data_IF_425546560216
#
_entry.id   IF_425546560216
#
_cell.length_a   1.000
_cell.length_b   1.000
_cell.length_c   1.000
_cell.angle_alpha   90.00
_cell.angle_beta   90.00
_cell.angle_gamma   90.00
#
_symmetry.space_group_name_H-M   'P 1'
#
loop_
_entity.id
_entity.type
_entity.pdbx_description
1 polymer ?
#
# COMPACT_ATOMS: atom_id res chain seq x y z
N UNK A 1 37.65 28.93 -30.80
CA UNK A 1 35.91 29.17 -31.11
C UNK A 1 35.41 27.89 -31.75
N UNK A 2 34.52 27.03 -30.88
CA UNK A 2 33.04 26.58 -31.04
C UNK A 2 32.68 25.66 -31.69
N UNK A 3 32.44 24.90 -31.74
CA UNK A 3 32.11 24.02 -30.49
C UNK A 3 30.64 22.98 -30.86
N UNK A 4 30.53 22.26 -31.09
CA UNK A 4 29.21 21.06 -31.42
C UNK A 4 29.29 20.41 -30.79
N UNK A 5 28.71 20.38 -29.69
CA UNK A 5 27.78 19.44 -28.19
C UNK A 5 27.34 18.09 -29.15
N UNK A 6 28.00 17.00 -28.87
CA UNK A 6 27.23 16.02 -28.76
C UNK A 6 26.69 15.20 -27.51
N UNK A 7 25.80 15.81 -27.38
CA UNK A 7 25.26 15.07 -25.79
C UNK A 7 23.90 14.84 -25.54
N UNK A 8 23.57 13.35 -25.57
CA UNK A 8 22.08 12.83 -25.26
C UNK A 8 21.61 11.77 -26.27
N UNK A 9 22.20 10.49 -25.96
CA UNK A 9 21.42 9.31 -25.28
C UNK A 9 22.26 8.18 -25.20
N UNK A 10 22.50 7.65 -23.61
CA UNK A 10 22.49 6.50 -23.59
C UNK A 10 22.45 6.41 -21.96
N UNK A 11 21.09 7.17 -21.56
CA UNK A 11 20.48 7.21 -20.19
C UNK A 11 18.95 6.33 -20.54
N UNK A 12 19.31 4.93 -21.63
CA UNK A 12 17.74 4.51 -21.74
C UNK A 12 17.31 4.04 -20.40
N UNK A 13 17.31 3.18 -19.65
CA UNK A 13 17.37 1.98 -18.95
C UNK A 13 17.97 1.89 -17.50
N UNK A 14 19.18 1.85 -17.61
CA UNK A 14 20.20 1.87 -16.42
C UNK A 14 19.99 3.27 -15.40
N UNK A 15 19.53 4.29 -16.20
CA UNK A 15 19.30 5.57 -15.68
C UNK A 15 18.34 5.39 -14.99
N UNK A 16 17.12 5.02 -15.54
CA UNK A 16 15.65 4.73 -14.51
C UNK A 16 15.75 3.82 -13.83
N UNK A 17 15.97 2.75 -13.54
CA UNK A 17 16.33 1.99 -12.15
C UNK A 17 17.06 2.50 -11.41
N UNK A 18 18.36 3.20 -11.62
CA UNK A 18 19.14 3.81 -10.51
C UNK A 18 18.18 4.76 -10.30
N UNK A 19 17.66 5.49 -10.70
CA UNK A 19 17.04 6.72 -9.97
C UNK A 19 15.53 6.26 -9.41
N UNK A 20 15.14 5.53 -9.45
CA UNK A 20 14.10 4.32 -8.72
C UNK A 20 14.43 3.90 -7.72
N UNK A 21 15.56 3.70 -8.16
CA UNK A 21 16.64 2.73 -6.41
C UNK A 21 16.98 3.74 -5.61
N UNK A 22 17.22 4.94 -5.98
CA UNK A 22 17.96 5.95 -5.13
C UNK A 22 16.20 6.18 -4.42
N UNK A 23 15.74 6.78 -5.16
CA UNK A 23 14.12 7.30 -4.67
C UNK A 23 13.53 6.20 -3.56
N UNK A 24 13.79 5.16 -3.50
CA UNK A 24 13.52 4.18 -2.76
C UNK A 24 14.42 4.09 -1.61
N UNK A 25 15.27 4.09 -1.86
CA UNK A 25 16.34 4.01 -0.58
C UNK A 25 16.25 5.53 0.35
N UNK A 26 15.91 6.65 -0.16
CA UNK A 26 15.29 7.81 0.64
C UNK A 26 14.17 7.65 1.20
N UNK A 27 13.03 6.75 0.66
CA UNK A 27 12.19 6.52 1.33
C UNK A 27 12.66 5.51 2.77
N UNK A 28 13.20 4.86 2.78
CA UNK A 28 13.69 3.39 3.76
C UNK A 28 14.44 4.89 5.12
N UNK A 29 15.26 5.32 4.40
CA UNK A 29 16.07 6.39 5.16
C UNK A 29 14.99 7.34 6.29
N UNK A 30 14.24 7.87 5.08
CA UNK A 30 13.19 8.83 6.18
C UNK A 30 12.17 7.94 7.01
N UNK A 31 11.81 6.57 6.54
CA UNK A 31 10.97 5.86 7.51
C UNK A 31 11.63 5.76 8.69
N UNK A 32 13.40 4.95 8.44
CA UNK A 32 14.02 4.76 9.85
C UNK A 32 14.28 6.10 10.66
N UNK A 33 14.41 7.27 9.94
CA UNK A 33 14.34 8.50 11.37
C UNK A 33 12.86 8.71 11.77
N UNK A 34 12.25 8.72 11.05
CA UNK A 34 10.51 8.83 11.91
C UNK A 34 10.11 7.39 13.04
N UNK A 35 10.79 6.51 12.68
CA UNK A 35 10.50 5.23 13.59
C UNK A 35 12.02 5.68 14.78
N UNK A 36 12.70 6.39 14.75
CA UNK A 36 13.64 6.87 15.90
C UNK A 36 12.99 8.02 16.72
N UNK A 37 12.29 8.74 15.72
CA UNK A 37 12.16 9.78 16.56
C UNK A 37 10.44 9.09 17.58
N UNK A 38 9.40 7.69 16.26
CA UNK A 38 8.72 7.55 17.56
C UNK A 38 9.17 6.74 19.00
N UNK A 39 10.76 6.44 18.72
CA UNK A 39 10.86 5.99 19.42
C UNK A 39 11.25 6.48 20.74
N UNK A 40 11.65 8.08 20.66
CA UNK A 40 12.32 9.22 21.52
C UNK A 40 10.89 9.58 22.32
N UNK A 41 9.52 9.95 21.25
CA UNK A 41 8.27 9.90 21.83
C UNK A 41 7.68 8.84 23.06
N UNK A 42 8.03 7.82 22.62
CA UNK A 42 7.70 6.49 23.60
C UNK A 42 8.38 6.17 24.67
N UNK A 43 9.29 6.74 24.82
CA UNK A 43 10.38 6.59 26.12
C UNK A 43 9.73 8.14 27.10
N UNK A 44 9.10 8.97 26.25
CA UNK A 44 8.79 10.00 27.23
C UNK A 44 7.04 10.56 27.97
N UNK A 45 6.65 9.10 26.98
CA UNK A 45 5.15 9.05 26.65
C UNK A 45 4.79 8.38 28.11
N UNK A 46 3.57 9.12 28.49
CA UNK A 46 3.40 8.39 30.12
C UNK A 46 1.57 8.06 29.85
N UNK A 47 0.60 9.19 28.56
CA UNK A 47 -0.66 8.79 28.58
C UNK A 47 -0.16 6.97 27.61
N UNK A 48 -1.34 6.73 28.21
CA UNK A 48 -2.05 5.40 27.91
C UNK A 48 -2.39 5.33 26.09
N UNK A 49 -2.96 6.67 26.07
CA UNK A 49 -3.50 6.45 24.18
C UNK A 49 -2.29 7.32 23.15
N UNK A 50 -1.77 7.89 24.38
CA UNK A 50 0.08 8.54 23.46
C UNK A 50 0.42 7.05 22.76
N UNK A 51 0.84 5.87 23.69
CA UNK A 51 1.49 5.25 23.58
C UNK A 51 1.16 4.45 22.43
N UNK A 52 -0.34 4.09 22.60
CA UNK A 52 -1.15 3.30 21.68
C UNK A 52 -1.10 3.86 20.41
N UNK A 53 -1.03 5.20 20.01
CA UNK A 53 -0.70 6.18 18.90
C UNK A 53 0.71 5.53 18.30
N UNK A 54 1.64 5.79 19.18
CA UNK A 54 2.80 5.81 18.91
C UNK A 54 3.19 4.22 18.56
N UNK A 55 3.00 3.34 19.28
CA UNK A 55 3.22 1.95 19.11
C UNK A 55 2.36 1.53 17.92
N UNK A 56 1.39 2.06 17.37
CA UNK A 56 0.43 2.00 16.34
C UNK A 56 2.13 2.40 14.67
N UNK A 57 2.15 3.69 14.83
CA UNK A 57 2.97 4.06 13.87
C UNK A 57 4.07 4.01 14.23
N UNK A 58 4.99 3.29 14.85
CA UNK A 58 6.17 2.34 14.51
C UNK A 58 5.61 0.90 14.13
N UNK A 59 4.78 0.14 14.33
CA UNK A 59 4.41 -0.70 13.69
C UNK A 59 3.93 -0.43 12.16
N UNK A 60 3.25 0.52 11.77
CA UNK A 60 3.56 1.11 9.79
C UNK A 60 4.96 1.19 9.55
N UNK A 61 5.19 2.19 10.31
CA UNK A 61 6.83 2.32 9.90
C UNK A 61 7.63 1.08 9.97
N UNK A 62 7.70 0.06 10.52
CA UNK A 62 8.41 -1.32 10.35
C UNK A 62 7.69 -2.09 8.83
N UNK A 63 6.18 -1.86 9.07
CA UNK A 63 5.83 -2.29 7.58
C UNK A 63 6.54 -1.53 6.54
N UNK A 64 6.61 -0.50 6.27
CA UNK A 64 7.15 0.57 4.94
C UNK A 64 8.33 0.26 5.21
N UNK A 65 9.50 0.02 6.03
CA UNK A 65 10.80 0.08 5.81
C UNK A 65 10.95 -2.00 5.32
N UNK A 66 9.86 -2.56 5.81
CA UNK A 66 10.10 -4.25 5.57
C UNK A 66 9.92 -4.19 3.80
N UNK A 67 8.62 -3.68 3.34
CA UNK A 67 8.10 -3.03 1.94
C UNK A 67 8.68 -2.35 1.09
N UNK A 68 9.33 -1.47 1.48
CA UNK A 68 10.47 -0.69 0.75
C UNK A 68 11.74 -1.44 0.48
N UNK A 69 12.26 -1.95 1.84
CA UNK A 69 13.62 -3.23 1.44
C UNK A 69 13.37 -4.24 0.51
N UNK A 70 11.91 -5.24 0.82
CA UNK A 70 11.69 -6.38 0.05
C UNK A 70 11.69 -5.56 -1.83
N UNK A 71 11.30 -4.11 -1.85
CA UNK A 71 10.85 -4.15 -3.12
C UNK A 71 12.45 -3.72 -3.92
N UNK A 72 13.13 -3.11 -3.33
CA UNK A 72 15.00 -2.86 -3.44
C UNK A 72 15.84 -4.05 -3.94
N UNK A 73 15.18 -4.67 -3.19
CA UNK A 73 15.99 -6.18 -3.28
C UNK A 73 15.87 -6.94 -4.03
N UNK A 74 14.83 -7.24 -4.72
CA UNK A 74 14.19 -7.44 -5.92
C UNK A 74 14.42 -6.75 -7.31
N UNK A 75 14.97 -5.44 -7.29
CA UNK A 75 14.90 -4.64 -8.06
C UNK A 75 16.75 -4.86 -8.53
N UNK A 76 17.47 -4.92 -7.18
CA UNK A 76 18.52 -5.46 -7.59
C UNK A 76 18.90 -6.61 -8.17
N UNK A 77 18.31 -7.87 -7.77
CA UNK A 77 18.29 -9.33 -7.91
C UNK A 77 17.47 -9.39 -9.77
N UNK A 78 17.04 -8.16 -10.25
CA UNK A 78 16.75 -8.48 -11.50
C UNK A 78 17.60 -7.58 -12.38
N UNK A 79 18.57 -6.56 -11.66
CA UNK A 79 19.72 -6.67 -12.62
C UNK A 79 20.81 -7.54 -12.61
N UNK A 80 21.08 -8.20 -11.50
CA UNK A 80 22.23 -9.28 -11.40
C UNK A 80 21.61 -10.49 -12.35
N UNK A 81 20.41 -10.80 -12.48
CA UNK A 81 20.06 -11.75 -13.51
C UNK A 81 20.07 -11.15 -15.03
N UNK A 82 19.59 -9.89 -15.19
CA UNK A 82 19.96 -9.48 -16.62
C UNK A 82 21.56 -8.76 -17.37
N UNK A 83 22.57 -9.75 -16.47
CA UNK A 83 23.78 -9.50 -16.71
C UNK A 83 24.23 -10.59 -17.68
N UNK A 84 23.51 -11.80 -17.89
CA UNK A 84 23.70 -13.10 -17.99
C UNK A 84 23.13 -13.67 -19.56
N UNK A 85 22.38 -12.71 -19.95
CA UNK A 85 21.37 -12.48 -20.92
C UNK A 85 20.95 -11.35 -21.69
N UNK A 86 21.68 -11.19 -23.07
CA UNK A 86 21.64 -10.31 -23.94
C UNK A 86 20.62 -10.62 -25.59
N UNK A 87 19.68 -11.57 -25.55
CA UNK A 87 18.57 -11.79 -26.15
C UNK A 87 17.79 -10.54 -26.64
N UNK A 88 18.30 -9.47 -27.37
CA UNK A 88 17.76 -8.38 -27.90
C UNK A 88 16.53 -8.76 -28.97
N UNK A 89 15.66 -9.75 -28.49
CA UNK A 89 14.59 -10.12 -29.31
C UNK A 89 13.37 -9.04 -29.55
N UNK A 90 14.16 -7.70 -30.51
CA UNK A 90 12.93 -6.85 -31.18
C UNK A 90 11.38 -7.34 -31.65
N UNK A 91 10.91 -8.61 -31.52
CA UNK A 91 9.38 -9.45 -31.11
C UNK A 91 9.06 -9.27 -29.86
N UNK A 92 7.93 -8.82 -30.51
CA UNK A 92 6.81 -8.17 -28.78
C UNK A 92 7.55 -6.86 -27.80
N UNK A 93 7.17 -5.72 -28.02
CA UNK A 93 6.71 -5.18 -27.49
C UNK A 93 5.74 -5.94 -26.57
N UNK A 94 5.72 -6.58 -25.33
CA UNK A 94 4.64 -6.95 -25.04
C UNK A 94 3.49 -6.17 -24.14
N UNK A 95 2.68 -5.94 -25.19
CA UNK A 95 1.89 -4.56 -24.58
C UNK A 95 1.36 -4.92 -23.43
N UNK A 96 2.09 -3.49 -22.48
CA UNK A 96 1.92 -3.49 -20.97
C UNK A 96 0.92 -3.13 -20.65
N UNK A 97 -0.09 -3.79 -20.26
CA UNK A 97 -1.52 -3.21 -19.43
C UNK A 97 -1.41 -1.85 -18.89
N UNK A 98 -2.55 -1.35 -19.47
CA UNK A 98 -2.40 0.42 -18.53
C UNK A 98 -2.93 0.14 -17.40
N UNK A 99 -1.93 1.05 -16.51
CA UNK A 99 -1.80 1.31 -15.10
C UNK A 99 -3.27 2.09 -14.50
N UNK A 100 -3.57 1.71 -13.30
CA UNK A 100 -4.62 2.25 -12.84
C UNK A 100 -4.35 3.22 -11.71
N UNK A 101 -5.25 3.83 -11.30
CA UNK A 101 -5.42 4.69 -9.78
C UNK A 101 -6.77 3.89 -8.91
N UNK A 102 -6.10 3.53 -7.98
CA UNK A 102 -6.96 2.58 -7.13
C UNK A 102 -7.65 3.89 -5.74
N UNK A 103 -8.67 4.03 -5.49
CA UNK A 103 -9.34 4.15 -4.08
C UNK A 103 -10.37 3.42 -3.17
N UNK A 104 -10.02 3.57 -2.03
CA UNK A 104 -10.46 2.60 -1.32
C UNK A 104 -10.76 3.47 -0.64
N UNK A 105 -12.62 3.33 -0.27
CA UNK A 105 -13.25 4.41 1.16
C UNK A 105 -14.23 3.86 1.93
N UNK A 106 -14.95 4.52 2.42
CA UNK A 106 -15.98 4.21 3.33
C UNK A 106 -16.12 2.51 4.08
N UNK A 107 -15.42 2.16 4.54
CA UNK A 107 -14.85 1.29 4.92
C UNK A 107 -15.25 1.39 6.35
N UNK A 108 -16.45 -0.46 6.47
CA UNK A 108 -17.17 -0.55 7.72
C UNK A 108 -16.80 -2.00 8.05
N UNK A 109 -16.70 -1.70 9.35
CA UNK A 109 -16.72 -3.45 9.78
C UNK A 109 -17.61 -3.76 11.25
N UNK A 110 -18.78 -4.33 10.69
CA UNK A 110 -19.56 -4.62 11.63
C UNK A 110 -18.93 -5.70 12.63
N UNK A 111 -19.59 -4.88 14.33
CA UNK A 111 -19.17 -5.84 15.46
C UNK A 111 -20.02 -6.55 15.26
N UNK A 112 -20.12 -8.19 16.25
CA UNK A 112 -21.62 -8.99 16.87
C UNK A 112 -21.07 -8.97 18.27
N UNK A 113 -21.59 -8.07 19.35
CA UNK A 113 -21.14 -8.41 20.46
C UNK A 113 -22.52 -9.43 21.39
N UNK A 114 -22.42 -10.02 22.31
CA UNK A 114 -23.38 -10.56 22.76
C UNK A 114 -23.72 -9.94 23.57
N UNK A 115 -25.54 -10.31 24.06
CA UNK A 115 -26.31 -9.93 24.46
C UNK A 115 -25.67 -9.44 26.39
N UNK A 116 -25.04 -10.19 26.65
CA UNK A 116 -24.51 -10.07 27.85
C UNK A 116 -23.62 -8.81 28.16
N UNK A 117 -22.58 -9.62 27.19
CA UNK A 117 -21.76 -8.20 27.05
C UNK A 117 -22.02 -7.01 26.55
N UNK A 118 -23.15 -6.69 25.67
CA UNK A 118 -23.47 -5.36 24.85
C UNK A 118 -24.80 -5.14 26.39
N UNK A 119 -25.44 -5.53 26.79
CA UNK A 119 -26.24 -5.24 28.07
C UNK A 119 -25.53 -4.88 29.61
N UNK A 120 -24.20 -5.63 29.76
CA UNK A 120 -23.87 -5.69 30.68
C UNK A 120 -23.27 -4.45 31.54
N UNK A 121 -24.18 -3.52 32.71
CA UNK A 121 -23.52 -2.83 33.34
C UNK A 121 -22.45 -2.69 34.21
N UNK A 122 -21.56 -3.48 33.78
CA UNK A 122 -20.02 -3.53 34.17
C UNK A 122 -19.28 -2.36 34.10
N UNK A 123 -19.19 -1.36 35.06
CA UNK A 123 -18.27 -0.10 34.91
C UNK A 123 -16.61 -0.36 34.37
N UNK A 124 -16.33 -1.08 33.71
CA UNK A 124 -15.23 -1.49 32.91
C UNK A 124 -15.41 -2.53 32.11
N UNK A 125 -16.00 -1.89 30.98
CA UNK A 125 -15.80 -2.54 29.83
C UNK A 125 -14.68 -2.88 29.02
N UNK A 126 -14.28 -3.93 28.11
CA UNK A 126 -12.63 -3.91 27.48
C UNK A 126 -12.91 -3.00 26.43
N UNK A 127 -12.00 -1.69 26.56
CA UNK A 127 -11.64 -1.15 25.35
C UNK A 127 -10.41 -1.86 24.48
N UNK A 128 -10.88 -1.53 22.80
CA UNK A 128 -9.87 -2.20 22.37
C UNK A 128 -9.24 -1.18 21.03
N UNK A 129 -8.11 -0.56 20.92
CA UNK A 129 -7.66 0.20 19.93
C UNK A 129 -7.51 -0.96 18.63
N UNK A 130 -8.40 -0.47 17.17
CA UNK A 130 -8.34 -1.01 16.17
C UNK A 130 -7.64 0.20 15.47
N UNK A 131 -7.24 -0.53 14.31
CA UNK A 131 -6.69 0.44 12.71
C UNK A 131 -6.81 -0.51 11.59
N UNK A 132 -6.76 -0.26 10.38
CA UNK A 132 -6.53 -0.83 8.97
C UNK A 132 -5.01 -0.55 8.85
N UNK A 133 -4.25 -1.73 8.00
CA UNK A 133 -3.59 -1.61 6.90
C UNK A 133 -3.75 -1.96 5.62
N UNK A 134 -3.55 -0.82 4.91
CA UNK A 134 -3.89 -1.34 3.15
C UNK A 134 -2.44 -1.45 2.70
N UNK A 135 -2.40 -3.38 2.13
CA UNK A 135 -0.66 -3.09 1.95
C UNK A 135 -1.02 -3.35 -0.26
N UNK A 136 -0.28 -2.81 -0.72
CA UNK A 136 -0.07 -3.22 -2.52
C UNK A 136 1.10 -3.20 -2.77
N UNK A 137 2.35 -4.00 -3.01
CA UNK A 137 2.92 -4.22 -3.35
C UNK A 137 4.21 -3.18 -2.43
N UNK A 138 4.91 -2.38 -2.75
CA UNK A 138 5.88 -1.59 -1.65
C UNK A 138 4.72 0.04 -0.73
N UNK A 139 3.54 0.01 -1.71
CA UNK A 139 2.69 1.07 -0.80
C UNK A 139 2.46 0.66 0.13
N UNK A 140 1.95 1.18 1.34
CA UNK A 140 1.41 0.94 2.75
C UNK A 140 0.75 2.16 3.36
N UNK A 141 -0.47 2.10 3.59
CA UNK A 141 -1.47 2.79 3.59
C UNK A 141 -2.16 2.16 5.29
N UNK A 142 -2.41 3.21 6.05
CA UNK A 142 -3.14 2.90 7.76
C UNK A 142 -4.00 3.92 6.99
N UNK A 143 -5.69 2.86 8.21
CA UNK A 143 -6.07 4.02 9.04
C UNK A 143 -5.89 4.99 10.34
N UNK A 144 -6.99 5.77 10.62
CA UNK A 144 -6.65 6.16 12.14
C UNK A 144 -7.19 5.30 13.45
N UNK A 145 -6.20 5.61 14.48
CA UNK A 145 -6.43 4.30 15.07
C UNK A 145 -8.12 5.02 16.31
N UNK A 146 -9.11 3.75 16.03
CA UNK A 146 -10.10 4.15 16.95
C UNK A 146 -9.98 3.28 18.16
N UNK A 147 -10.93 4.15 19.51
CA UNK A 147 -10.88 3.24 20.50
C UNK A 147 -12.47 2.39 20.63
N UNK A 148 -13.11 1.21 20.72
CA UNK A 148 -13.88 0.32 20.30
C UNK A 148 -14.36 0.13 21.86
N UNK A 149 -15.36 0.34 22.27
CA UNK A 149 -16.41 -0.30 23.27
C UNK A 149 -17.41 -1.51 22.93
N UNK A 150 -17.86 -1.72 23.63
CA UNK A 150 -19.37 -2.24 23.72
C UNK A 150 -20.45 -1.60 22.86
N UNK A 151 -19.99 -0.27 23.09
CA UNK A 151 -21.37 0.15 22.46
C UNK A 151 -21.23 1.14 20.94
N UNK A 152 -20.21 0.63 20.30
CA UNK A 152 -20.09 0.37 19.33
C UNK A 152 -20.20 -0.69 18.58
N UNK A 153 -21.46 -0.82 17.48
CA UNK A 153 -22.25 -1.75 16.61
C UNK A 153 -21.09 -1.91 15.54
N UNK A 154 -20.47 -1.02 14.75
CA UNK A 154 -19.90 -1.05 13.20
C UNK A 154 -18.60 0.11 13.29
N UNK A 155 -17.18 -0.16 12.96
CA UNK A 155 -16.29 0.34 12.85
C UNK A 155 -16.28 0.77 11.51
N UNK A 156 -16.40 2.79 11.43
CA UNK A 156 -16.34 3.25 10.14
C UNK A 156 -15.20 3.79 10.05
N UNK A 157 -14.25 3.75 8.83
CA UNK A 157 -13.41 4.67 8.63
C UNK A 157 -13.69 5.53 7.24
N UNK A 158 -13.68 6.68 7.63
CA UNK A 158 -13.97 7.83 6.21
C UNK A 158 -13.08 8.25 4.91
N UNK A 159 -11.78 8.04 5.79
CA UNK A 159 -11.00 8.35 4.86
C UNK A 159 -10.34 7.38 3.79
N UNK A 160 -10.28 8.24 2.32
CA UNK A 160 -9.74 8.01 1.43
C UNK A 160 -8.65 7.50 1.39
N UNK A 161 -7.82 6.47 0.36
CA UNK A 161 -6.86 5.59 0.39
C UNK A 161 -6.35 5.64 -1.56
N UNK A 162 -5.49 6.19 -1.62
CA UNK A 162 -5.37 6.09 -3.23
C UNK A 162 -3.74 5.45 -3.32
N UNK A 163 -4.01 4.51 -3.93
CA UNK A 163 -2.88 3.77 -4.67
C UNK A 163 -2.21 3.93 -6.24
N UNK A 164 -1.13 4.14 -6.18
CA UNK A 164 -1.26 4.89 -7.98
C UNK A 164 -0.21 3.65 -9.00
N UNK A 165 -0.33 3.68 -9.86
CA UNK A 165 0.33 2.68 -10.68
C UNK A 165 -0.13 1.56 -10.55
N UNK A 166 -1.30 1.04 -10.09
CA UNK A 166 -2.00 -0.25 -9.80
C UNK A 166 -2.10 -0.95 -11.41
N UNK A 167 -1.62 -2.53 -11.47
CA UNK A 167 -1.84 -3.33 -12.52
C UNK A 167 -3.12 -3.94 -12.68
N UNK A 168 -3.77 -4.45 -13.51
CA UNK A 168 -4.75 -5.19 -13.98
C UNK A 168 -4.98 -6.39 -12.89
N UNK A 169 -3.91 -6.51 -12.48
CA UNK A 169 -3.75 -8.10 -11.81
C UNK A 169 -3.11 -7.85 -10.25
N UNK A 170 -3.43 -6.54 -9.43
CA UNK A 170 -3.38 -6.32 -8.17
C UNK A 170 -4.57 -6.42 -7.35
N UNK A 171 -3.80 -6.47 -6.26
CA UNK A 171 -3.81 -7.52 -4.54
C UNK A 171 -3.95 -6.63 -3.62
N UNK A 172 -4.79 -5.87 -3.02
CA UNK A 172 -4.64 -4.79 -1.95
C UNK A 172 -5.09 -5.78 -0.87
N UNK A 173 -4.02 -6.10 -0.07
CA UNK A 173 -4.11 -6.67 1.26
C UNK A 173 -4.67 -5.42 2.33
N UNK A 174 -5.93 -6.29 2.55
CA UNK A 174 -6.30 -5.54 3.80
C UNK A 174 -6.34 -6.19 5.28
N UNK A 175 -6.10 -5.56 6.34
CA UNK A 175 -5.44 -6.55 7.31
C UNK A 175 -5.90 -5.62 8.84
N UNK A 176 -6.39 -6.09 9.38
CA UNK A 176 -7.29 -5.16 10.94
C UNK A 176 -5.99 -5.98 11.87
N UNK A 177 -6.06 -4.36 12.35
CA UNK A 177 -4.96 -5.01 13.87
C UNK A 177 -6.14 -4.19 15.20
N UNK A 178 -5.84 -4.77 16.26
CA UNK A 178 -6.25 -4.87 17.09
C UNK A 178 -5.61 -5.18 18.56
N UNK A 179 -5.73 -4.06 19.74
CA UNK A 179 -4.58 -3.64 20.90
C UNK A 179 -5.85 -3.95 22.00
N UNK A 180 -5.78 -4.72 23.40
CA UNK A 180 -6.71 -4.18 23.91
C UNK A 180 -5.90 -3.11 25.31
N UNK A 181 -6.66 -2.31 25.61
CA UNK A 181 -6.43 -0.94 26.07
C UNK A 181 -6.36 -1.42 27.97
N UNK A 182 -7.05 -2.46 28.23
CA UNK A 182 -7.30 -2.51 29.76
C UNK A 182 -6.21 -3.64 30.07
N UNK A 183 -4.99 -2.96 31.47
CA UNK A 183 -4.10 -3.67 31.42
C UNK A 183 -4.27 -5.05 31.63
N UNK A 184 -3.18 -6.01 30.59
CA UNK A 184 -2.82 -7.37 31.37
C UNK A 184 -2.03 -6.92 32.30
N UNK A 185 -2.31 -6.59 33.37
CA UNK A 185 -1.29 -6.57 35.04
C UNK A 185 -1.44 -8.46 34.62
N UNK A 186 -0.26 -8.98 34.23
CA UNK A 186 0.07 -10.15 34.08
C UNK A 186 1.48 -9.85 34.90
N UNK A 187 1.29 -10.19 36.04
CA UNK A 187 1.98 -9.47 37.13
C UNK A 187 3.03 -11.06 36.77
N UNK A 188 3.92 -11.03 35.59
CA UNK A 188 5.03 -11.58 35.58
C UNK A 188 6.48 -10.89 36.71
N UNK A 189 6.06 -11.17 37.76
CA UNK A 189 7.13 -10.98 38.86
C UNK A 189 7.68 -12.47 38.15
N UNK A 190 9.85 -11.49 37.77
CA UNK A 190 10.45 -12.96 37.85
C UNK A 190 11.20 -12.77 39.22
N UNK A 191 10.03 -13.77 40.14
CA UNK A 191 10.44 -14.23 41.27
C UNK A 191 11.31 -15.24 41.03
N UNK A 192 12.71 -15.41 40.34
CA UNK A 192 13.96 -16.45 40.70
C UNK A 192 14.92 -15.97 39.57
N UNK A 193 15.94 -15.07 40.17
CA UNK A 193 17.69 -14.56 39.52
C UNK A 193 17.84 -14.00 40.88
N UNK A 194 17.70 -14.38 41.95
CA UNK A 194 18.55 -13.80 43.46
C UNK A 194 19.32 -15.78 43.73
N UNK A 195 20.60 -15.64 43.00
CA UNK A 195 21.65 -16.23 43.64
C UNK A 195 23.00 -16.81 42.45
N UNK A 196 23.57 -16.40 42.39
CA UNK A 196 25.17 -16.23 41.92
C UNK A 196 25.39 -15.58 40.62
N UNK A 197 25.82 -14.26 41.20
CA UNK A 197 27.45 -14.18 40.54
C UNK A 197 27.89 -13.96 41.90
N UNK A 198 28.94 -14.74 42.13
CA UNK A 198 30.44 -14.57 43.19
C UNK A 198 31.25 -14.60 42.13
N UNK A 199 32.03 -13.31 42.38
CA UNK A 199 33.03 -13.53 42.29
C UNK A 199 34.12 -13.41 41.25
N UNK A 200 34.73 -12.75 40.37
CA UNK A 200 35.88 -12.46 39.43
C UNK A 200 36.11 -10.97 39.24
N UNK A 201 37.25 -9.92 39.90
CA UNK A 201 37.71 -9.29 39.89
C UNK A 201 39.00 -9.53 38.56
N UNK A 202 38.82 -8.66 37.84
CA UNK A 202 40.09 -8.81 36.55
C UNK A 202 40.34 -7.50 35.59
N UNK A 203 41.18 -7.15 35.98
CA UNK A 203 41.69 -6.14 35.16
C UNK A 203 42.18 -6.01 34.15
N UNK A 204 41.72 -5.37 32.87
CA UNK A 204 42.32 -5.54 31.80
C UNK A 204 41.86 -4.10 30.89
N UNK A 205 43.06 -3.31 30.55
CA UNK A 205 42.94 -2.14 30.22
C UNK A 205 42.50 -2.42 28.33
N UNK A 206 41.64 -1.90 27.69
CA UNK A 206 41.92 -1.60 26.19
C UNK A 206 41.20 -2.43 25.20
N UNK A 207 40.52 -1.11 24.53
CA UNK A 207 40.09 -1.99 22.95
C UNK A 207 39.05 -2.58 22.46
N UNK A 208 37.84 -2.61 22.49
CA UNK A 208 37.40 -2.20 21.12
C UNK A 208 35.76 -1.97 20.82
N UNK A 209 34.91 -0.97 20.91
CA UNK A 209 33.75 -0.58 20.75
C UNK A 209 33.69 -1.28 19.22
N UNK A 210 32.70 -2.14 19.07
CA UNK A 210 32.10 -2.67 17.37
C UNK A 210 31.70 -3.93 17.77
N UNK A 211 30.72 -4.03 17.61
CA UNK A 211 29.88 -5.65 16.99
C UNK A 211 28.28 -5.29 17.24
N UNK A 212 28.21 -4.35 16.45
CA UNK A 212 26.60 -3.25 16.12
C UNK A 212 26.41 -4.32 14.49
N UNK A 213 24.92 -5.08 14.49
CA UNK A 213 24.50 -5.74 13.58
C UNK A 213 25.68 -6.86 13.55
N UNK A 214 24.39 -8.33 14.04
CA UNK A 214 23.85 -9.16 13.75
C UNK A 214 22.40 -9.73 14.04
N UNK A 215 22.29 -9.80 12.38
CA UNK A 215 20.98 -10.13 12.15
C UNK A 215 19.79 -10.85 12.77
N UNK A 216 19.21 -9.62 13.84
CA UNK A 216 17.94 -10.05 14.28
C UNK A 216 16.38 -10.00 13.65
N UNK A 217 15.72 -11.04 13.21
CA UNK A 217 14.71 -11.35 12.28
C UNK A 217 13.99 -10.16 13.19
N UNK A 218 12.95 -9.22 12.22
CA UNK A 218 12.93 -8.24 12.53
C UNK A 218 11.04 -8.28 13.28
N UNK A 219 10.52 -9.70 13.35
CA UNK A 219 9.57 -9.79 13.82
C UNK A 219 10.25 -9.50 15.61
N UNK A 220 11.66 -10.87 15.77
CA UNK A 220 11.84 -10.63 16.85
C UNK A 220 12.04 -8.96 17.65
N UNK A 221 12.16 -8.00 17.04
CA UNK A 221 12.17 -6.86 17.71
C UNK A 221 11.21 -5.91 17.51
N UNK A 222 10.48 -6.68 16.74
CA UNK A 222 8.63 -5.75 16.87
C UNK A 222 7.76 -6.61 18.41
N UNK A 223 8.43 -7.71 18.44
CA UNK A 223 8.00 -8.14 19.48
C UNK A 223 8.05 -7.81 21.16
N UNK A 224 9.68 -8.26 21.43
CA UNK A 224 10.09 -7.55 22.73
C UNK A 224 9.74 -6.25 22.79
N UNK A 225 9.98 -4.91 21.69
CA UNK A 225 10.02 -3.53 22.07
C UNK A 225 8.55 -3.40 22.33
N UNK A 226 7.49 -3.93 21.45
CA UNK A 226 6.06 -3.34 21.48
C UNK A 226 5.39 -3.85 23.06
N UNK A 227 5.87 -5.32 23.52
CA UNK A 227 6.13 -5.24 25.39
C UNK A 227 6.24 -4.52 25.79
N UNK A 228 7.57 -3.84 26.29
CA UNK A 228 8.44 -2.98 27.14
C UNK A 228 7.52 -1.78 27.53
N UNK A 229 6.76 -1.46 26.36
CA UNK A 229 5.43 0.10 26.89
C UNK A 229 4.05 -0.88 26.99
N UNK A 230 4.09 -1.44 27.09
CA UNK A 230 2.31 -2.32 27.48
C UNK A 230 1.52 -2.38 26.61
N UNK A 231 1.50 -1.97 25.22
CA UNK A 231 0.36 -1.90 24.19
C UNK A 231 0.99 -3.20 23.50
N UNK A 232 0.27 -3.29 22.65
CA UNK A 232 0.77 -4.69 21.50
C UNK A 232 -0.69 -4.89 20.43
N UNK A 233 0.01 -4.45 19.26
CA UNK A 233 -0.98 -4.90 18.49
C UNK A 233 -0.78 -6.22 17.82
N UNK A 234 -2.25 -6.84 17.13
CA UNK A 234 -2.18 -8.03 17.05
C UNK A 234 -3.25 -8.13 15.87
N UNK A 235 -2.73 -8.78 14.40
CA UNK A 235 -3.20 -9.13 13.53
C UNK A 235 -4.62 -9.75 13.92
N UNK A 236 -5.90 -9.18 13.96
CA UNK A 236 -7.20 -10.04 14.09
C UNK A 236 -7.94 -10.40 12.72
N UNK A 237 -7.75 -9.92 11.80
CA UNK A 237 -8.58 -10.23 10.68
C UNK A 237 -7.69 -9.54 9.08
N UNK A 238 -7.90 -10.50 8.15
CA UNK A 238 -7.43 -9.86 6.94
C UNK A 238 -8.42 -10.15 6.15
N UNK A 239 -8.71 -9.47 4.94
CA UNK A 239 -8.65 -9.87 3.45
C UNK A 239 -8.23 -9.57 2.04
N UNK A 240 -8.33 -9.78 1.11
CA UNK A 240 -7.74 -9.70 -0.24
C UNK A 240 -8.75 -8.99 -1.76
N UNK A 241 -8.43 -7.65 -1.58
CA UNK A 241 -9.29 -6.92 -2.64
C UNK A 241 -8.44 -7.10 -4.30
N UNK A 242 -9.26 -7.28 -5.17
CA UNK A 242 -8.62 -7.74 -6.53
C UNK A 242 -9.96 -6.55 -7.59
N UNK A 243 -9.41 -6.74 -8.51
CA UNK A 243 -10.17 -6.36 -9.70
C UNK A 243 -11.73 -6.54 -10.09
N UNK A 244 -11.93 -7.66 -9.19
CA UNK A 244 -13.58 -7.95 -9.19
C UNK A 244 -13.83 -7.68 -7.95
N UNK A 245 -13.21 -6.57 -7.36
CA UNK A 245 -13.86 -6.26 -5.68
C UNK A 245 -14.20 -4.85 -6.50
N UNK A 246 -13.64 -4.18 -7.36
CA UNK A 246 -13.81 -2.63 -7.72
C UNK A 246 -15.18 -2.57 -8.74
N UNK A 247 -15.89 -2.04 -8.21
CA UNK A 247 -17.36 -1.38 -8.64
C UNK A 247 -17.88 0.41 -7.99
N UNK A 248 -18.15 1.00 -8.58
CA UNK A 248 -18.73 1.97 -7.93
C UNK A 248 -19.49 1.78 -6.59
N UNK A 249 -20.49 1.07 -6.90
CA UNK A 249 -21.08 0.68 -5.87
C UNK A 249 -20.32 0.20 -4.39
N UNK A 250 -21.16 0.06 -2.93
CA UNK A 250 -20.73 -0.21 -1.72
C UNK A 250 -20.72 -2.18 -1.99
N UNK A 251 -19.26 -2.85 -2.02
CA UNK A 251 -19.34 -4.13 -1.33
C UNK A 251 -18.80 -4.64 -0.54
N UNK A 252 -19.56 -5.93 -0.24
CA UNK A 252 -18.82 -6.73 1.09
C UNK A 252 -17.99 -7.60 1.02
N UNK A 253 -17.22 -7.99 1.83
CA UNK A 253 -15.88 -8.73 1.72
C UNK A 253 -15.68 -9.55 2.69
N UNK A 254 -15.52 -10.70 2.66
CA UNK A 254 -15.66 -12.13 4.02
C UNK A 254 -13.94 -11.67 4.17
N UNK A 255 -14.29 -11.53 5.95
CA UNK A 255 -12.73 -11.26 6.97
C UNK A 255 -12.36 -12.53 6.86
N UNK A 256 -11.09 -13.07 7.10
CA UNK A 256 -10.30 -14.23 7.40
C UNK A 256 -10.01 -13.70 9.12
N UNK A 257 -10.27 -14.32 10.07
CA UNK A 257 -10.40 -13.93 11.48
C UNK A 257 -8.99 -14.97 11.66
N UNK A 258 -8.54 -14.01 12.34
CA UNK A 258 -6.63 -14.83 13.18
C UNK A 258 -6.63 -14.62 14.84
N UNK A 259 -7.93 -14.42 15.34
CA UNK A 259 -8.27 -14.92 16.67
C UNK A 259 -9.27 -15.70 16.94
N UNK A 260 -9.27 -16.03 18.36
CA UNK A 260 -10.44 -16.52 19.16
C UNK A 260 -11.30 -15.68 20.27
N UNK A 261 -12.25 -16.13 20.59
CA UNK A 261 -12.37 -15.61 21.80
C UNK A 261 -11.85 -15.50 23.59
N UNK A 262 -10.26 -16.24 23.46
CA UNK A 262 -9.13 -16.33 24.36
C UNK A 262 -8.32 -15.54 24.31
N UNK A 263 -8.16 -14.69 23.27
CA UNK A 263 -7.24 -14.11 22.43
C UNK A 263 -7.81 -12.35 23.20
N UNK A 264 -6.35 -12.06 23.81
CA UNK A 264 -6.58 -11.01 24.29
C UNK A 264 -6.50 -9.39 23.73
N UNK A 265 -6.56 -9.63 22.83
CA UNK A 265 -7.30 -8.94 21.56
C UNK A 265 -8.27 -8.76 20.33
N UNK A 266 -9.29 -9.74 20.90
CA UNK A 266 -10.56 -10.66 20.40
C UNK A 266 -11.27 -9.24 20.71
N UNK A 267 -11.75 -8.65 19.07
CA UNK A 267 -13.20 -8.21 19.15
C UNK A 267 -14.22 -8.85 18.40
N UNK A 268 -15.00 -9.10 18.41
CA UNK A 268 -16.40 -9.71 17.84
C UNK A 268 -16.70 -9.66 16.35
N UNK A 269 -15.50 -9.74 15.68
CA UNK A 269 -16.46 -9.31 14.46
C UNK A 269 -17.51 -10.20 13.78
N UNK A 270 -18.30 -9.18 12.93
CA UNK A 270 -19.35 -10.24 12.17
C UNK A 270 -18.68 -10.90 11.47
N UNK A 271 -17.73 -10.67 10.55
CA UNK A 271 -16.70 -11.69 9.63
C UNK A 271 -16.62 -11.03 8.27
N UNK A 272 -17.16 -9.98 7.75
CA UNK A 272 -17.16 -8.76 7.08
C UNK A 272 -16.71 -7.50 7.01
N UNK A 273 -16.41 -7.14 5.98
CA UNK A 273 -16.14 -5.69 5.86
C UNK A 273 -16.81 -5.12 4.67
N UNK A 274 -17.68 -3.77 4.41
CA UNK A 274 -17.92 -3.05 3.85
C UNK A 274 -16.74 -2.14 3.32
N UNK A 275 -16.60 -1.99 1.71
CA UNK A 275 -16.07 -0.81 1.61
C UNK A 275 -16.80 -0.25 -0.15
N UNK A 276 -16.18 0.50 -0.54
CA UNK A 276 -16.37 1.16 -2.03
C UNK A 276 -14.67 1.05 -2.45
N UNK A 277 -14.64 0.56 -3.29
CA UNK A 277 -13.31 0.44 -4.37
C UNK A 277 -13.94 0.37 -5.66
N UNK A 278 -12.67 1.80 -6.16
CA UNK A 278 -13.06 1.80 -7.50
C UNK A 278 -11.79 2.36 -8.38
N UNK A 279 -12.16 1.90 -9.32
CA UNK A 279 -10.27 1.75 -10.17
C UNK A 279 -10.05 2.46 -11.22
N UNK A 280 -9.82 3.58 -11.63
CA UNK A 280 -9.71 4.47 -12.92
C UNK A 280 -8.42 3.69 -13.57
N UNK A 281 -8.70 3.47 -14.75
CA UNK A 281 -7.41 3.30 -15.25
C UNK A 281 -6.74 4.43 -16.17
N UNK A 282 -5.48 4.72 -16.09
CA UNK A 282 -4.85 5.67 -16.98
C UNK A 282 -5.38 6.00 -18.75
N UNK A 283 -5.79 4.88 -18.74
CA UNK A 283 -6.21 5.12 -20.51
C UNK A 283 -8.08 5.72 -20.76
N UNK A 284 -8.67 5.42 -19.31
CA UNK A 284 -9.80 6.38 -19.54
C UNK A 284 -9.80 7.94 -18.55
N UNK A 285 -8.96 8.17 -18.46
CA UNK A 285 -8.28 9.56 -17.68
C UNK A 285 -7.69 10.70 -19.06
N UNK A 286 -6.42 9.73 -19.34
CA UNK A 286 -5.36 10.57 -20.06
C UNK A 286 -5.75 10.18 -21.71
N UNK A 287 -5.18 10.78 -22.55
CA UNK A 287 -5.00 10.89 -23.74
C UNK A 287 -3.66 9.63 -24.40
N UNK A 288 -4.26 8.62 -24.48
CA UNK A 288 -3.48 7.20 -24.51
C UNK A 288 -2.19 8.07 -26.13
N UNK A 289 -3.08 8.22 -26.80
CA UNK A 289 -2.63 8.59 -27.98
C UNK A 289 -2.97 9.92 -28.84
N UNK A 290 -2.35 11.08 -29.80
CA UNK A 290 -2.85 12.25 -30.08
C UNK A 290 -2.04 12.43 -31.38
N UNK A 291 -2.86 12.59 -32.40
CA UNK A 291 -2.12 12.91 -33.70
C UNK A 291 -3.38 12.75 -35.27
N UNK A 292 -2.64 13.39 -36.03
CA UNK A 292 -3.63 13.30 -36.86
C UNK A 292 -3.80 12.47 -38.09
N UNK A 293 -5.07 11.95 -38.27
CA UNK A 293 -5.29 11.31 -39.32
C UNK A 293 -6.26 11.56 -40.17
N UNK A 294 -6.16 10.81 -41.78
CA UNK A 294 -7.01 10.87 -42.75
C UNK A 294 -8.36 9.94 -42.81
N UNK A 295 -8.96 10.56 -42.57
CA UNK A 295 -10.95 10.09 -42.68
C UNK A 295 -10.92 9.72 -44.56
N UNK A 296 -11.39 8.55 -44.72
CA UNK A 296 -11.68 8.69 -46.52
C UNK A 296 -12.95 8.13 -46.63
N UNK A 297 -14.11 9.12 -46.80
CA UNK A 297 -15.37 8.94 -47.24
C UNK A 297 -15.48 9.13 -48.72
N UNK A 298 -16.56 8.09 -48.89
CA UNK A 298 -16.96 7.78 -50.09
C UNK A 298 -18.87 8.11 -50.38
N UNK A 299 -18.53 9.26 -50.64
CA UNK A 299 -19.42 9.90 -51.40
C UNK A 299 -20.04 10.18 -53.09
N UNK A 300 -20.56 9.53 -53.32
CA UNK A 300 -21.29 9.10 -54.91
C UNK A 300 -20.43 8.89 -55.76
N UNK A 301 -19.27 8.06 -55.05
CA UNK A 301 -18.85 7.28 -55.94
C UNK A 301 -17.35 7.92 -56.11
N UNK A 302 -17.17 9.61 -55.59
CA UNK A 302 -16.07 9.98 -55.17
C UNK A 302 -15.69 9.77 -54.14
N UNK A 303 -13.72 9.66 -53.74
CA UNK A 303 -12.89 9.21 -52.79
C UNK A 303 -12.39 10.80 -52.27
N UNK A 304 -13.77 11.17 -50.89
CA UNK A 304 -12.76 12.58 -50.22
C UNK A 304 -12.14 11.89 -49.19
N UNK A 305 -11.00 12.81 -48.75
CA UNK A 305 -10.27 12.66 -47.85
C UNK A 305 -9.97 14.02 -47.05
N UNK A 306 -10.40 13.80 -46.25
CA UNK A 306 -10.10 14.76 -44.67
C UNK A 306 -9.11 14.68 -43.62
N UNK A 307 -8.45 15.44 -43.16
CA UNK A 307 -7.66 15.26 -42.46
C UNK A 307 -8.53 15.67 -41.09
N UNK A 308 -8.16 14.86 -39.70
CA UNK A 308 -8.49 15.70 -38.83
C UNK A 308 -7.35 14.95 -37.64
N UNK A 309 -8.03 15.78 -36.47
CA UNK A 309 -7.11 15.40 -35.46
C UNK A 309 -7.63 14.72 -34.47
N UNK A 310 -7.17 13.36 -33.84
CA UNK A 310 -7.84 12.19 -33.41
C UNK A 310 -6.87 12.02 -32.15
N UNK A 311 -7.53 11.79 -31.18
CA UNK A 311 -7.33 11.60 -29.71
C UNK A 311 -8.31 10.08 -28.94
N UNK A 312 -6.99 9.16 -28.62
CA UNK A 312 -7.53 8.10 -28.36
C UNK A 312 -7.67 8.05 -26.89
N UNK A 313 -9.10 7.87 -26.34
CA UNK A 313 -9.33 8.05 -24.49
C UNK A 313 -10.48 7.34 -24.46
N UNK A 314 -10.43 6.22 -23.16
CA UNK A 314 -11.30 5.67 -23.00
C UNK A 314 -11.76 4.67 -24.00
N UNK A 315 -11.18 3.94 -24.96
CA UNK A 315 -11.50 2.78 -26.14
C UNK A 315 -11.98 3.91 -27.16
N UNK A 316 -12.40 4.69 -27.24
CA UNK A 316 -12.61 5.50 -28.00
C UNK A 316 -11.80 6.07 -28.85
N UNK A 317 -11.67 6.92 -29.80
CA UNK A 317 -10.82 7.46 -31.07
C UNK A 317 -11.85 9.05 -31.26
N UNK A 318 -11.66 9.73 -30.87
CA UNK A 318 -12.60 11.05 -30.71
C UNK A 318 -11.58 11.67 -31.76
N UNK A 319 -12.58 11.97 -33.23
CA UNK A 319 -11.57 13.00 -34.27
C UNK A 319 -12.17 14.70 -34.22
N UNK A 320 -11.43 15.44 -34.30
CA UNK A 320 -11.45 16.94 -34.19
C UNK A 320 -11.24 17.49 -35.53
N UNK A 321 -11.36 18.58 -36.02
CA UNK A 321 -11.02 19.16 -36.88
C UNK A 321 -9.67 19.89 -36.43
N UNK A 322 -9.96 20.27 -35.89
CA UNK A 322 -8.68 21.05 -35.15
C UNK A 322 -8.11 20.96 -33.69
N UNK A 323 -6.84 21.22 -33.20
CA UNK A 323 -6.61 20.69 -31.94
C UNK A 323 -7.19 21.72 -30.74
N UNK A 324 -7.64 23.05 -31.23
CA UNK A 324 -8.67 24.18 -31.01
C UNK A 324 -9.81 23.55 -30.35
N UNK A 325 -10.76 23.12 -31.18
CA UNK A 325 -11.54 22.30 -30.80
C UNK A 325 -11.82 21.37 -29.33
N UNK A 326 -10.51 20.65 -28.58
CA UNK A 326 -10.20 19.98 -27.85
C UNK A 326 -10.63 20.99 -26.45
N UNK A 327 -9.38 22.33 -26.72
CA UNK A 327 -9.20 22.72 -25.81
C UNK A 327 -11.12 23.76 -25.19
N UNK A 328 -11.46 24.29 -26.51
CA UNK A 328 -12.95 24.58 -26.22
C UNK A 328 -13.73 23.83 -25.86
N UNK A 329 -13.55 22.65 -25.09
CA UNK A 329 -13.94 21.25 -24.61
C UNK A 329 -15.72 21.22 -26.03
N UNK A 330 -15.02 21.51 -27.33
CA UNK A 330 -16.46 20.91 -28.34
C UNK A 330 -16.37 19.73 -28.50
N UNK A 331 -17.85 18.99 -28.83
CA UNK A 331 -18.14 17.88 -29.24
C UNK A 331 -17.28 17.30 -30.39
N UNK A 332 -16.61 16.12 -30.40
CA UNK A 332 -15.84 15.20 -31.35
C UNK A 332 -16.40 15.22 -33.22
N UNK A 333 -15.93 15.74 -34.02
CA UNK A 333 -17.04 15.67 -35.13
C UNK A 333 -16.98 14.23 -35.39
N UNK A 334 -16.18 12.78 -35.38
CA UNK A 334 -16.40 11.60 -35.26
C UNK A 334 -15.80 10.86 -33.52
N UNK A 335 -16.68 9.96 -33.33
CA UNK A 335 -16.04 9.01 -32.30
C UNK A 335 -16.25 8.03 -33.04
N UNK A 336 -15.08 7.08 -33.34
CA UNK A 336 -15.12 5.56 -33.44
C UNK A 336 -14.20 4.79 -32.36
N UNK A 337 -15.83 3.52 -32.03
CA UNK A 337 -15.22 2.91 -30.45
C UNK A 337 -14.17 2.09 -31.11
N UNK A 338 -13.11 1.95 -29.65
CA UNK A 338 -12.35 1.03 -30.47
C UNK A 338 -12.37 -0.20 -29.80
N UNK A 339 -12.72 -1.53 -30.31
CA UNK A 339 -12.94 -2.83 -29.69
C UNK A 339 -11.24 -3.71 -29.66
N UNK A 340 -11.90 -4.50 -28.73
CA UNK A 340 -10.46 -5.79 -28.94
C UNK A 340 -11.19 -6.63 -29.79
N UNK A 341 -10.73 -6.23 -31.48
CA UNK A 341 -10.88 -7.26 -32.29
C UNK A 341 -10.60 -8.78 -31.54
N UNK A 342 -11.13 -9.85 -30.77
CA UNK A 342 -10.76 -11.28 -30.97
C UNK A 342 -11.18 -12.24 -31.79
N UNK A 343 -10.69 -12.08 -33.07
CA UNK A 343 -10.95 -12.72 -34.23
C UNK A 343 -9.41 -12.37 -35.36
N UNK A 344 -8.65 -12.71 -35.59
CA UNK A 344 -7.94 -13.08 -36.88
C UNK A 344 -9.14 -14.52 -38.05
N UNK A 345 -10.00 -14.25 -38.04
CA UNK A 345 -10.88 -15.19 -39.38
C UNK A 345 -10.05 -14.61 -39.87
N UNK A 346 -8.67 -15.95 -40.66
CA UNK A 346 -8.57 -16.30 -42.01
C UNK A 346 -9.28 -17.14 -42.10
#
# INVERSE_FOLDING_TARGET
>A
MEGQTQWGRELGQAGLSAQQDCSIQEKIDLEIRIREGIWKLLSLSTQKDQILHAVKNLMVCNTRITAYTSKLQKSEEQIANQTGQCDMNFENIERTACKAKIAISDIRIPLMWKDSDHFSNKERSERYAIFCLFKMGAEVFDTDMVIVDKTITDICFENVTIFNEAGPDFKIKVEVYSCCTEGSSITNTPKKLAKKLKTSISKATGKKINSVLQEENPETCLFFNSTVFGAKYHLLAHTTLTLESAEDSFKTHNLFINGNEESSFWLPLYGNMCCRLVAQPACMAEDAFAGFLNQQQMIEGLSIWRRLYCVLRGGKLCCFYSPEEIEAKMEPTLIVPIHKVNEMLF
#
